data_IF_111086701610
#
_entry.id   IF_111086701610
#
_cell.length_a   1.000
_cell.length_b   1.000
_cell.length_c   1.000
_cell.angle_alpha   90.00
_cell.angle_beta   90.00
_cell.angle_gamma   90.00
#
_symmetry.space_group_name_H-M   'P 1'
#
loop_
_entity.id
_entity.type
_entity.pdbx_description
1 polymer ?
#
# COMPACT_ATOMS: atom_id res chain seq x y z
N UNK A 1 4.29 -5.36 3.73
CA UNK A 1 3.54 -4.43 2.73
C UNK A 1 3.82 -3.51 1.89
N UNK A 2 5.33 -3.25 2.45
CA UNK A 2 5.83 -2.24 1.50
C UNK A 2 6.32 -2.25 0.38
N UNK A 3 6.61 -3.95 -0.45
CA UNK A 3 6.26 -4.59 -1.66
C UNK A 3 5.04 -4.42 -2.71
N UNK A 4 4.06 -4.26 -1.74
CA UNK A 4 2.55 -3.92 -2.72
C UNK A 4 2.44 -2.53 -2.83
N UNK A 5 3.44 -1.47 -2.35
CA UNK A 5 3.09 -0.19 -2.71
C UNK A 5 4.61 0.51 -3.16
N UNK A 6 5.30 -0.58 -3.62
CA UNK A 6 6.70 -0.30 -4.40
C UNK A 6 7.35 0.47 -3.91
N UNK A 7 7.10 0.62 -2.58
CA UNK A 7 8.68 1.39 -1.82
C UNK A 7 9.17 0.69 -0.92
N UNK A 8 10.68 1.07 -0.75
CA UNK A 8 11.77 0.36 0.42
C UNK A 8 11.06 0.56 2.45
N UNK A 9 11.56 -0.08 2.63
CA UNK A 9 11.18 -0.34 4.56
C UNK A 9 12.02 1.19 5.06
N UNK A 10 13.12 1.47 4.18
CA UNK A 10 13.15 3.03 4.70
C UNK A 10 12.33 4.31 3.99
N UNK A 11 11.01 3.96 4.01
CA UNK A 11 10.31 4.79 2.86
C UNK A 11 9.52 5.67 4.04
N UNK A 12 9.60 6.82 3.84
CA UNK A 12 8.77 7.82 4.82
C UNK A 12 7.58 8.44 4.40
N UNK A 13 6.92 8.76 5.06
CA UNK A 13 5.50 8.55 5.26
C UNK A 13 4.71 9.57 4.27
N UNK A 14 5.50 9.99 3.49
CA UNK A 14 5.31 10.95 2.45
C UNK A 14 5.51 10.61 0.98
N UNK A 15 6.37 9.10 1.17
CA UNK A 15 6.18 8.48 0.37
C UNK A 15 5.52 7.30 -0.10
N UNK A 16 5.43 6.70 1.24
CA UNK A 16 3.98 6.26 1.43
C UNK A 16 2.27 6.28 1.01
N UNK A 17 2.23 7.72 1.35
CA UNK A 17 1.29 8.34 0.79
C UNK A 17 1.41 8.79 -0.72
N UNK A 18 2.66 8.74 -1.22
CA UNK A 18 2.34 9.09 -2.41
C UNK A 18 2.13 8.26 -3.92
N UNK A 19 3.13 6.60 -3.19
CA UNK A 19 2.84 5.53 -3.68
C UNK A 19 1.51 5.29 -3.55
N UNK A 20 0.67 5.08 -2.44
CA UNK A 20 -0.68 4.71 -2.49
C UNK A 20 -1.32 5.33 -3.35
N UNK A 21 -1.16 6.62 -3.44
CA UNK A 21 -2.13 7.59 -4.73
C UNK A 21 -1.61 6.82 -5.99
N UNK A 22 -0.76 6.61 -6.42
CA UNK A 22 -0.36 6.26 -7.58
C UNK A 22 -0.87 4.81 -7.71
N UNK A 23 -0.62 3.77 -6.68
CA UNK A 23 -1.47 2.86 -7.51
C UNK A 23 -2.90 2.62 -6.90
N UNK A 24 -3.30 3.40 -5.99
CA UNK A 24 -4.68 3.77 -5.89
C UNK A 24 -5.43 3.66 -7.51
N UNK A 25 -4.68 4.93 -8.12
CA UNK A 25 -5.09 5.36 -9.64
C UNK A 25 -4.84 4.38 -10.61
N UNK A 26 -3.86 3.64 -10.64
CA UNK A 26 -3.48 2.51 -11.21
C UNK A 26 -4.63 1.52 -11.49
N UNK A 27 -4.69 0.90 -10.10
CA UNK A 27 -5.99 -0.27 -9.95
C UNK A 27 -7.30 0.52 -9.74
N UNK A 28 -7.19 1.78 -9.64
CA UNK A 28 -8.88 2.12 -9.40
C UNK A 28 -9.94 1.41 -10.53
N UNK A 29 -11.07 0.20 -9.51
CA UNK A 29 -12.23 0.26 -10.53
C UNK A 29 -12.97 0.39 -11.38
N UNK A 30 -12.95 1.86 -11.45
CA UNK A 30 -13.35 3.07 -12.75
C UNK A 30 -12.25 3.06 -14.05
N UNK A 31 -11.43 2.68 -13.46
CA UNK A 31 -10.05 2.78 -14.83
C UNK A 31 -9.67 2.10 -14.76
N UNK A 32 -9.07 0.46 -14.37
CA UNK A 32 -8.92 -0.33 -14.71
C UNK A 32 -10.15 -1.71 -14.47
N UNK A 33 -10.29 -2.17 -15.24
CA UNK A 33 -11.38 -3.43 -15.76
C UNK A 33 -10.89 -4.90 -15.51
N UNK A 34 -9.22 -4.94 -15.18
CA UNK A 34 -8.72 -6.29 -15.66
C UNK A 34 -8.94 -7.57 -14.30
N UNK A 35 -8.93 -8.32 -14.88
CA UNK A 35 -8.98 -9.39 -14.11
C UNK A 35 -8.08 -9.42 -12.61
N UNK A 36 -8.59 -9.11 -11.22
CA UNK A 36 -7.77 -9.50 -10.58
C UNK A 36 -7.32 -7.59 -10.08
N UNK A 37 -7.90 -6.38 -10.83
CA UNK A 37 -7.29 -5.06 -10.68
C UNK A 37 -8.30 -4.61 -8.74
N UNK A 38 -9.57 -5.16 -8.21
CA UNK A 38 -10.12 -5.34 -7.16
C UNK A 38 -9.07 -5.93 -6.38
N UNK A 39 -8.24 -7.02 -6.61
CA UNK A 39 -7.74 -7.76 -4.82
C UNK A 39 -6.93 -6.99 -5.05
N UNK A 40 -5.84 -6.31 -6.07
CA UNK A 40 -4.77 -5.59 -6.22
C UNK A 40 -4.99 -3.85 -5.53
N UNK A 41 -6.00 -3.71 -5.56
CA UNK A 41 -6.50 -1.95 -5.00
C UNK A 41 -7.03 -2.72 -3.37
N UNK A 42 -7.32 -3.94 -3.05
CA UNK A 42 -7.94 -3.86 -1.59
C UNK A 42 -6.08 -4.19 -1.39
N UNK A 43 -5.17 -4.93 -1.88
CA UNK A 43 -3.99 -5.15 -1.39
C UNK A 43 -3.12 -3.49 -0.91
N UNK A 44 -3.24 -2.75 -1.78
CA UNK A 44 -2.94 -1.47 -1.85
C UNK A 44 -3.30 -0.39 -0.43
N UNK A 45 -4.61 -0.47 -0.40
CA UNK A 45 -5.12 0.01 0.49
C UNK A 45 -4.91 -0.95 1.90
N UNK A 46 -4.86 -2.13 1.89
CA UNK A 46 -4.53 -2.88 3.63
C UNK A 46 -3.08 -2.35 3.67
N UNK A 47 -1.77 -2.47 2.47
CA UNK A 47 -0.64 -1.88 2.66
C UNK A 47 -0.36 -0.31 3.22
N UNK A 48 -1.31 0.29 2.89
CA UNK A 48 -1.56 1.65 3.03
C UNK A 48 -1.72 2.08 4.56
N UNK A 49 -2.95 1.14 4.89
CA UNK A 49 -3.60 0.98 6.53
C UNK A 49 -2.56 0.41 7.44
N UNK A 50 -1.62 -0.03 7.05
CA UNK A 50 -0.43 -0.67 7.88
C UNK A 50 0.45 0.33 7.92
N UNK A 51 0.74 0.11 7.10
CA UNK A 51 2.37 1.65 6.88
C UNK A 51 1.79 3.05 7.20
N UNK A 52 0.70 3.71 6.69
CA UNK A 52 0.64 5.08 7.21
C UNK A 52 0.25 5.01 8.57
N UNK A 53 -0.17 4.00 9.50
CA UNK A 53 0.08 4.19 10.72
C UNK A 53 1.64 3.77 11.71
N UNK A 54 1.96 4.55 12.53
CA UNK A 54 3.39 4.53 12.91
C UNK A 54 3.86 3.41 13.66
N UNK A 55 2.28 3.29 14.97
CA UNK A 55 2.20 2.12 15.61
C UNK A 55 1.97 0.60 14.89
N UNK A 56 1.32 0.98 13.93
CA UNK A 56 0.89 -0.50 12.86
C UNK A 56 1.87 -0.77 12.40
N UNK A 57 2.84 0.37 11.75
CA UNK A 57 3.85 -0.01 10.89
C UNK A 57 5.13 -0.64 11.95
N UNK A 58 5.37 -0.16 13.12
CA UNK A 58 6.20 -0.48 14.13
C UNK A 58 5.98 -2.06 14.17
N UNK A 59 5.13 -2.56 14.67
CA UNK A 59 4.36 -3.80 14.63
C UNK A 59 4.53 -4.94 13.71
N UNK A 60 4.78 -4.35 12.42
CA UNK A 60 4.90 -4.69 10.96
C UNK A 60 6.46 -5.06 10.82
N UNK A 61 7.25 -3.94 11.38
CA UNK A 61 8.53 -3.98 10.80
C UNK A 61 9.05 -4.75 11.85
N UNK A 62 8.70 -4.97 13.48
CA UNK A 62 9.15 -5.99 14.61
C UNK A 62 9.02 -7.42 14.00
N UNK A 63 8.09 -7.86 12.83
CA UNK A 63 7.71 -8.89 12.41
C UNK A 63 6.54 -9.44 12.34
N UNK A 64 5.55 -8.61 12.78
CA UNK A 64 4.08 -8.99 12.52
C UNK A 64 3.82 -9.01 11.11
N UNK A 65 3.23 -9.85 10.97
CA UNK A 65 3.45 -10.65 9.28
C UNK A 65 2.88 -9.55 8.25
#
# INVERSE_FOLDING_TARGET
YYKVLSVERTATDVQIKKAYRKQALQFHPDKNSAPGADEAFKLVAKAFDVLSDSNKRAIHDEGGD
#
